data_IF_027368225705
#
_entry.id   IF_027368225705
#
_cell.length_a   1.000
_cell.length_b   1.000
_cell.length_c   1.000
_cell.angle_alpha   90.00
_cell.angle_beta   90.00
_cell.angle_gamma   90.00
#
_symmetry.space_group_name_H-M   'P 1'
#
loop_
_entity.id
_entity.type
_entity.pdbx_description
1 polymer ?
#
# COMPACT_ATOMS: atom_id res chain seq x y z
N UNK A 1 11.01 -14.59 -10.41
CA UNK A 1 10.10 -13.46 -10.43
C UNK A 1 8.79 -14.18 -10.09
N UNK A 2 7.77 -13.74 -8.96
CA UNK A 2 6.89 -14.27 -8.80
C UNK A 2 5.49 -14.24 -9.72
N UNK A 3 4.85 -15.15 -9.84
CA UNK A 3 3.45 -15.17 -10.93
C UNK A 3 2.19 -14.32 -9.57
N UNK A 4 1.41 -13.96 -10.40
CA UNK A 4 0.28 -13.37 -9.94
C UNK A 4 -0.45 -14.17 -9.27
N UNK A 5 -0.80 -15.59 -9.15
CA UNK A 5 -1.19 -16.89 -7.98
C UNK A 5 -0.44 -16.89 -7.06
N UNK A 6 0.89 -16.88 -7.23
CA UNK A 6 2.05 -16.50 -5.80
C UNK A 6 1.61 -15.25 -5.21
N UNK A 7 1.61 -14.10 -5.54
CA UNK A 7 1.32 -13.12 -4.82
C UNK A 7 0.35 -13.06 -4.30
N UNK A 8 -1.17 -13.79 -5.25
CA UNK A 8 -2.39 -13.89 -4.10
C UNK A 8 -2.48 -14.44 -2.85
N UNK A 9 -1.72 -15.68 -3.00
CA UNK A 9 -1.30 -16.82 -2.10
C UNK A 9 -0.86 -15.89 -0.79
N UNK A 10 0.61 -15.33 -1.06
CA UNK A 10 0.97 -14.40 -0.58
C UNK A 10 0.43 -13.43 0.71
N UNK A 11 -0.85 -12.52 0.15
CA UNK A 11 -1.12 -12.03 0.73
C UNK A 11 -2.51 -12.42 1.74
N UNK A 12 -2.93 -13.49 0.88
CA UNK A 12 -3.91 -13.84 2.03
C UNK A 12 -3.75 -14.73 3.23
N UNK A 13 -2.12 -15.22 2.93
CA UNK A 13 -1.40 -15.56 3.81
C UNK A 13 -1.16 -15.23 5.09
N UNK A 14 -0.53 -14.06 5.13
CA UNK A 14 0.25 -12.49 5.32
C UNK A 14 -1.39 -12.16 6.39
N UNK A 15 -2.28 -11.98 5.46
CA UNK A 15 -3.27 -11.64 6.36
C UNK A 15 -4.35 -12.53 7.32
N UNK A 16 -4.40 -13.33 7.12
CA UNK A 16 -4.80 -14.62 7.71
C UNK A 16 -3.89 -14.69 9.05
N UNK A 17 -2.32 -14.66 8.86
CA UNK A 17 -1.68 -14.88 9.65
C UNK A 17 -1.90 -13.65 11.05
N UNK A 18 -1.98 -12.98 10.76
CA UNK A 18 -2.17 -11.52 11.97
C UNK A 18 -3.85 -11.23 12.16
N UNK A 19 -4.75 -12.10 11.32
CA UNK A 19 -6.00 -12.03 11.84
C UNK A 19 -6.70 -10.81 11.17
N UNK A 20 -6.20 -10.45 9.86
CA UNK A 20 -7.20 -9.57 9.42
C UNK A 20 -8.43 -9.93 8.80
N UNK A 21 -9.01 -8.91 9.57
CA UNK A 21 -10.82 -8.82 8.89
C UNK A 21 -11.33 -7.75 7.73
N UNK A 22 -11.82 -8.56 6.95
CA UNK A 22 -12.39 -7.19 5.57
C UNK A 22 -14.04 -7.07 6.00
N UNK A 23 -14.16 -6.25 5.87
CA UNK A 23 -15.79 -5.55 6.21
C UNK A 23 -16.18 -4.22 4.79
N UNK A 24 -16.97 -3.92 4.53
CA UNK A 24 -17.98 -2.78 3.96
C UNK A 24 -17.94 -1.96 5.18
N UNK A 25 -18.20 -1.07 4.65
CA UNK A 25 -18.57 0.58 5.34
C UNK A 25 -20.23 -0.21 6.39
N UNK A 26 -20.73 -0.98 5.21
CA UNK A 26 -21.88 -1.20 6.38
C UNK A 26 -21.60 -2.36 7.63
N UNK A 27 -20.17 -2.70 7.61
CA UNK A 27 -19.91 -3.66 8.40
C UNK A 27 -19.89 -4.63 8.47
N UNK A 28 -20.43 -5.37 7.07
CA UNK A 28 -20.96 -6.49 6.37
C UNK A 28 -19.84 -7.34 6.14
N UNK A 29 -19.02 -8.27 6.53
CA UNK A 29 -18.04 -9.15 6.59
C UNK A 29 -17.95 -9.37 5.27
N UNK A 30 -16.68 -9.60 5.02
CA UNK A 30 -16.37 -9.44 2.97
C UNK A 30 -15.22 -10.84 3.33
N UNK A 31 -15.22 -12.08 2.37
CA UNK A 31 -14.65 -13.29 2.76
C UNK A 31 -13.16 -13.11 1.96
N UNK A 32 -12.20 -13.65 2.30
CA UNK A 32 -10.73 -13.33 1.69
C UNK A 32 -10.65 -13.54 0.17
N UNK A 33 -11.40 -14.82 -0.37
CA UNK A 33 -11.71 -14.92 -1.97
C UNK A 33 -12.23 -13.89 -2.44
N UNK A 34 -13.19 -13.05 -2.11
CA UNK A 34 -13.63 -11.97 -2.47
C UNK A 34 -13.03 -10.31 -2.44
N UNK A 35 -12.30 -10.31 -1.37
CA UNK A 35 -10.93 -9.32 -1.45
C UNK A 35 -9.95 -9.63 -2.21
N UNK A 36 -9.13 -10.40 -2.21
CA UNK A 36 -8.20 -11.15 -3.19
C UNK A 36 -9.05 -10.58 -5.00
N UNK A 37 -10.15 -10.92 -5.30
CA UNK A 37 -10.56 -11.22 -6.38
C UNK A 37 -11.19 -9.16 -7.01
N UNK A 38 -11.68 -8.91 -6.05
CA UNK A 38 -11.31 -7.31 -6.05
C UNK A 38 -9.74 -6.61 -6.35
N UNK A 39 -9.15 -7.05 -5.57
CA UNK A 39 -7.44 -6.41 -5.54
C UNK A 39 -7.07 -6.64 -7.06
N UNK A 40 -7.16 -8.11 -7.63
CA UNK A 40 -7.06 -8.62 -8.49
C UNK A 40 -7.67 -7.85 -10.25
N UNK A 41 -9.03 -7.23 -9.89
CA UNK A 41 -9.42 -6.97 -11.07
C UNK A 41 -9.13 -5.43 -10.98
N UNK A 42 -8.65 -4.76 -9.59
CA UNK A 42 -7.74 -3.33 -9.66
C UNK A 42 -6.50 -3.55 -9.90
N UNK A 43 -5.67 -4.55 -10.31
CA UNK A 43 -4.59 -4.56 -10.64
C UNK A 43 -3.41 -4.52 -9.61
N UNK A 44 -3.73 -4.65 -8.75
CA UNK A 44 -3.01 -4.77 -7.69
C UNK A 44 -1.73 -5.87 -7.30
N UNK A 45 -2.31 -7.23 -8.01
CA UNK A 45 -0.72 -7.79 -8.09
C UNK A 45 -0.39 -7.74 -9.62
N UNK A 46 -0.48 -7.08 -9.95
CA UNK A 46 -0.42 -6.90 -11.41
C UNK A 46 0.75 -5.93 -12.05
N UNK A 47 0.20 -4.20 -11.46
CA UNK A 47 0.57 -2.97 -11.55
C UNK A 47 2.07 -2.82 -11.00
N UNK A 48 3.02 -2.07 -11.60
CA UNK A 48 4.38 -1.72 -11.19
C UNK A 48 4.08 -1.14 -9.67
N UNK A 49 5.16 -1.10 -8.74
CA UNK A 49 5.06 0.02 -7.94
C UNK A 49 5.63 1.70 -8.25
N UNK A 50 6.42 1.75 -9.54
CA UNK A 50 6.59 3.07 -9.97
C UNK A 50 7.07 2.70 -11.58
N UNK A 51 7.30 4.26 -12.78
CA UNK A 51 7.84 3.64 -13.84
C UNK A 51 9.18 3.38 -14.27
N UNK A 52 10.47 3.97 -13.21
CA UNK A 52 11.42 4.34 -13.14
C UNK A 52 12.21 4.08 -12.41
N UNK A 53 11.74 3.50 -10.86
CA UNK A 53 12.17 3.76 -9.82
C UNK A 53 11.94 2.04 -9.40
N UNK A 54 12.00 1.52 -7.67
CA UNK A 54 11.58 0.49 -7.59
C UNK A 54 10.93 0.34 -8.14
N UNK A 55 10.38 -1.50 -8.04
CA UNK A 55 8.69 -1.92 -8.50
C UNK A 55 8.57 -1.52 -10.10
N UNK A 56 9.52 -1.30 -11.04
CA UNK A 56 9.25 -1.14 -12.35
C UNK A 56 8.83 -1.86 -13.19
N UNK A 57 8.66 -3.20 -12.74
CA UNK A 57 8.07 -4.51 -13.35
C UNK A 57 6.37 -4.70 -12.87
N UNK A 58 6.32 -5.84 -13.73
CA UNK A 58 4.65 -6.46 -13.25
C UNK A 58 4.72 -6.96 -12.23
N UNK A 59 3.91 -6.66 -11.25
CA UNK A 59 3.74 -6.92 -9.71
C UNK A 59 4.15 -6.64 -8.97
N UNK A 60 4.89 -5.24 -9.29
CA UNK A 60 6.38 -4.34 -8.38
C UNK A 60 5.42 -3.45 -7.54
N UNK A 61 3.88 -3.47 -7.72
CA UNK A 61 3.16 -2.48 -6.27
C UNK A 61 3.10 -3.72 -5.71
N UNK A 62 2.44 -5.39 -5.69
CA UNK A 62 2.58 -5.91 -4.46
C UNK A 62 3.63 -6.12 -4.03
N UNK A 63 4.57 -6.42 -4.52
CA UNK A 63 6.24 -7.00 -3.89
C UNK A 63 6.34 -5.94 -2.92
N UNK A 64 6.20 -4.21 -3.38
CA UNK A 64 6.68 -3.43 -2.91
C UNK A 64 5.61 -3.26 -1.25
N UNK A 65 4.25 -3.18 -1.14
CA UNK A 65 3.57 -3.23 -0.46
C UNK A 65 3.54 -4.25 0.60
N UNK A 66 3.78 -5.50 -0.03
CA UNK A 66 4.53 -6.69 1.00
C UNK A 66 5.32 -6.83 2.07
N UNK A 67 6.77 -6.28 1.19
CA UNK A 67 8.08 -5.55 1.98
C UNK A 67 7.92 -4.92 2.41
N UNK A 68 6.96 -3.71 2.43
CA UNK A 68 6.78 -2.51 3.78
C UNK A 68 5.86 -3.15 4.70
N UNK A 69 4.68 -4.43 5.04
CA UNK A 69 4.28 -4.60 5.35
C UNK A 69 5.01 -5.69 6.36
N UNK A 70 6.46 -6.54 5.74
CA UNK A 70 7.64 -6.89 6.61
C UNK A 70 8.22 -5.90 7.19
N UNK A 71 8.69 -5.08 6.79
CA UNK A 71 9.74 -3.98 7.19
C UNK A 71 8.57 -3.65 8.92
N UNK A 72 7.48 -3.17 8.66
CA UNK A 72 6.46 -2.70 9.99
C UNK A 72 6.60 -3.90 10.98
N UNK A 73 6.37 -4.95 10.67
CA UNK A 73 6.13 -6.13 11.42
C UNK A 73 7.54 -6.19 12.77
N UNK A 74 8.83 -6.27 11.28
CA UNK A 74 10.30 -6.25 11.85
C UNK A 74 10.38 -5.07 12.97
N UNK A 75 9.69 -3.49 12.66
CA UNK A 75 9.89 -2.68 13.55
C UNK A 75 9.29 -2.80 14.95
N UNK A 76 8.05 -2.80 14.29
CA UNK A 76 7.28 -3.57 15.72
C UNK A 76 7.58 -4.21 16.08
N UNK A 77 8.37 -5.69 16.02
CA UNK A 77 9.18 -6.08 17.36
C UNK A 77 10.02 -5.79 17.24
N UNK A 78 11.05 -5.39 17.00
CA UNK A 78 12.22 -4.55 17.16
C UNK A 78 11.96 -3.45 18.15
N UNK A 79 10.96 -2.61 18.15
CA UNK A 79 11.49 -1.29 18.76
C UNK A 79 9.54 -1.15 19.64
N UNK A 80 9.11 -2.31 20.00
CA UNK A 80 7.93 -2.63 20.85
C UNK A 80 6.80 -1.57 20.25
N UNK A 81 6.60 -1.63 19.20
CA UNK A 81 5.33 -0.67 18.56
C UNK A 81 4.40 -0.77 19.04
N UNK A 82 3.30 -0.18 19.79
CA UNK A 82 2.08 -0.35 20.39
C UNK A 82 0.99 0.21 19.07
N UNK A 83 0.14 -0.74 18.52
CA UNK A 83 -0.86 -0.11 17.71
C UNK A 83 -2.19 -0.20 18.31
N UNK A 84 -3.21 0.54 17.66
CA UNK A 84 -4.51 0.13 17.89
C UNK A 84 -5.01 -1.15 17.85
N UNK A 85 -5.06 -1.69 16.85
CA UNK A 85 -4.94 -3.48 16.83
C UNK A 85 -3.54 -3.94 16.07
N UNK A 86 -3.67 -5.05 16.31
CA UNK A 86 -2.48 -6.02 16.10
C UNK A 86 -1.83 -6.52 14.63
N UNK A 87 -3.16 -6.15 13.62
CA UNK A 87 -3.06 -6.26 12.24
C UNK A 87 -2.32 -4.94 11.51
N UNK A 88 -2.70 -3.71 12.50
CA UNK A 88 -2.29 -2.93 11.86
C UNK A 88 -1.12 -2.53 10.69
N UNK A 89 0.47 -3.32 11.47
CA UNK A 89 0.97 -3.08 10.15
C UNK A 89 1.35 -3.93 9.23
N UNK A 90 0.46 -5.10 8.87
CA UNK A 90 -0.14 -5.58 7.51
C UNK A 90 -0.42 -4.94 6.99
N UNK A 91 -1.94 -4.26 7.61
CA UNK A 91 -2.63 -3.47 6.11
C UNK A 91 -2.62 -2.69 6.30
N UNK A 92 -1.36 -1.22 6.70
CA UNK A 92 -0.72 0.12 6.19
C UNK A 92 0.10 -0.36 5.32
N UNK A 93 0.83 -1.81 5.73
CA UNK A 93 1.81 -1.94 4.83
C UNK A 93 1.27 -2.76 3.27
N UNK A 94 0.46 -3.02 3.06
CA UNK A 94 -0.12 -3.62 2.17
C UNK A 94 -1.06 -2.90 1.26
N UNK A 95 -1.26 -1.56 2.24
CA UNK A 95 -2.45 -0.69 1.49
C UNK A 95 -2.27 1.01 1.27
N UNK A 96 -0.85 1.30 1.56
CA UNK A 96 -0.44 1.92 1.76
C UNK A 96 -0.33 3.18 0.10
N UNK A 97 -0.52 2.45 -0.89
CA UNK A 97 0.42 2.53 -2.11
C UNK A 97 -0.92 1.86 -2.93
N UNK A 98 -2.03 1.29 -2.62
CA UNK A 98 -3.00 1.67 -3.48
C UNK A 98 -3.35 2.33 -4.38
N UNK A 99 -3.11 3.65 -4.25
CA UNK A 99 -3.28 4.78 -5.25
C UNK A 99 -3.01 4.27 -6.29
N UNK A 100 -1.85 3.37 -6.79
CA UNK A 100 -1.44 2.70 -7.89
C UNK A 100 -1.66 1.56 -9.08
N UNK A 101 -2.75 1.89 -8.29
CA UNK A 101 -3.43 0.48 -9.27
C UNK A 101 -4.15 0.97 -10.67
N UNK A 102 -4.92 1.83 -10.52
CA UNK A 102 -4.77 3.15 -11.76
C UNK A 102 -3.79 4.07 -12.22
N UNK A 103 -2.82 4.44 -11.40
CA UNK A 103 -1.80 5.12 -12.35
C UNK A 103 -1.33 5.30 -13.18
N UNK A 104 -1.13 3.88 -13.69
CA UNK A 104 -0.21 3.29 -14.76
C UNK A 104 -0.81 2.62 -16.07
N UNK A 105 -0.36 2.78 -17.14
CA UNK A 105 -0.52 1.98 -18.07
C UNK A 105 0.77 1.60 -19.01
N UNK A 106 1.09 -0.07 -19.81
CA UNK A 106 1.96 -0.09 -20.56
C UNK A 106 2.24 0.68 -21.40
N UNK A 107 3.53 1.27 -21.68
CA UNK A 107 4.46 1.68 -22.37
C UNK A 107 4.31 0.87 -23.91
N UNK A 108 3.55 1.14 -24.76
CA UNK A 108 3.57 1.01 -26.28
C UNK A 108 4.56 2.05 -27.24
N UNK A 109 5.35 2.71 -26.59
CA UNK A 109 6.39 3.76 -27.30
C UNK A 109 7.25 2.87 -27.93
N UNK A 110 7.92 2.20 -27.80
CA UNK A 110 8.76 1.84 -28.34
C UNK A 110 9.96 2.21 -27.08
N UNK A 111 10.36 2.59 -26.55
CA UNK A 111 11.33 3.25 -26.20
C UNK A 111 11.99 2.20 -24.85
N UNK A 112 13.21 2.08 -25.20
CA UNK A 112 14.35 1.11 -24.41
C UNK A 112 14.35 1.19 -23.24
N UNK A 113 13.77 -0.25 -22.28
CA UNK A 113 13.77 -0.25 -21.13
C UNK A 113 12.41 0.83 -20.06
N UNK A 114 11.50 1.48 -20.79
CA UNK A 114 10.53 1.83 -20.68
C UNK A 114 9.28 0.62 -20.79
N UNK A 115 9.04 -0.04 -19.52
CA UNK A 115 7.85 -0.87 -19.92
C UNK A 115 6.74 -0.45 -18.97
N UNK A 116 6.37 1.01 -18.71
CA UNK A 116 5.03 1.47 -17.92
C UNK A 116 4.76 3.25 -18.09
N UNK A 117 3.69 3.68 -17.98
CA UNK A 117 4.21 5.01 -18.44
C UNK A 117 2.72 5.53 -17.79
N UNK A 118 2.96 6.47 -16.86
CA UNK A 118 1.84 7.19 -16.50
C UNK A 118 0.04 7.26 -17.27
N UNK A 119 -0.52 6.75 -17.04
CA UNK A 119 -2.22 6.68 -17.05
C UNK A 119 -2.82 8.21 -17.36
N UNK A 120 -3.28 8.83 -18.42
CA UNK A 120 -3.45 10.30 -18.67
C UNK A 120 -4.86 10.76 -18.43
N UNK A 121 -5.96 9.05 -18.17
CA UNK A 121 -7.03 9.22 -17.87
C UNK A 121 -7.30 9.73 -16.00
N UNK A 122 -8.24 10.55 -16.16
CA UNK A 122 -8.48 10.88 -14.62
C UNK A 122 -8.82 9.56 -13.84
N UNK A 123 -8.42 9.33 -13.05
CA UNK A 123 -8.56 8.47 -11.55
C UNK A 123 -9.96 8.25 -11.35
N UNK A 124 -10.89 7.45 -10.90
CA UNK A 124 -12.35 7.76 -10.54
C UNK A 124 -12.36 7.85 -9.18
N UNK A 125 -11.14 8.06 -8.41
CA UNK A 125 -10.75 7.90 -6.89
C UNK A 125 -10.56 9.34 -6.25
N UNK A 126 -9.67 10.11 -7.54
CA UNK A 126 -9.73 11.39 -7.25
C UNK A 126 -8.49 11.64 -6.96
N UNK A 127 -7.56 13.00 -6.68
CA UNK A 127 -6.39 13.17 -7.00
C UNK A 127 -5.66 12.80 -5.31
N UNK A 128 -4.65 12.84 -5.27
CA UNK A 128 -3.91 12.61 -4.02
C UNK A 128 -3.09 11.48 -3.76
N UNK A 129 -2.11 10.95 -3.33
CA UNK A 129 -1.39 9.80 -3.05
C UNK A 129 -1.95 8.83 -1.75
N UNK A 130 -1.68 9.53 -0.94
CA UNK A 130 -1.98 8.61 0.45
C UNK A 130 -3.78 8.89 0.83
N UNK A 131 -4.66 10.22 0.31
CA UNK A 131 -6.09 10.01 0.45
C UNK A 131 -6.59 8.93 -0.47
N UNK A 132 -6.19 8.99 -1.77
CA UNK A 132 -6.74 7.87 -2.64
C UNK A 132 -6.59 6.66 -2.14
N UNK A 133 -5.27 6.23 -1.36
CA UNK A 133 -4.90 5.34 -0.87
C UNK A 133 -6.13 4.55 -0.18
N UNK A 134 -6.38 5.49 1.04
CA UNK A 134 -7.46 5.40 2.32
C UNK A 134 -8.58 5.61 1.55
N UNK A 135 -9.31 6.11 0.51
CA UNK A 135 -10.78 6.19 0.12
C UNK A 135 -10.55 4.47 -1.06
N UNK A 136 -9.92 3.92 -1.24
CA UNK A 136 -9.88 2.58 -1.76
C UNK A 136 -9.43 1.63 -1.25
N UNK A 137 -8.96 1.39 -0.16
CA UNK A 137 -8.93 0.75 1.21
C UNK A 137 -10.27 0.78 1.78
N UNK A 138 -10.88 1.54 1.90
CA UNK A 138 -12.14 1.93 2.73
C UNK A 138 -13.18 1.36 2.27
N UNK A 139 -13.35 0.86 0.84
CA UNK A 139 -14.14 -0.36 0.12
C UNK A 139 -14.21 -1.40 0.27
N UNK A 140 -13.65 -1.99 1.30
CA UNK A 140 -13.31 -3.43 1.54
C UNK A 140 -12.98 -3.59 3.07
N UNK A 141 -12.16 -2.46 3.50
CA UNK A 141 -11.96 -2.72 4.90
C UNK A 141 -11.96 -1.27 6.30
N UNK A 142 -12.47 -1.49 7.10
CA UNK A 142 -13.03 -0.39 8.83
C UNK A 142 -11.24 -0.28 8.83
N UNK A 143 -11.11 0.69 8.48
CA UNK A 143 -9.68 1.81 8.91
C UNK A 143 -10.07 2.32 10.10
N UNK A 144 -8.92 1.96 11.04
CA UNK A 144 -9.13 2.59 12.24
C UNK A 144 -8.01 4.19 11.79
N UNK A 145 -8.70 5.42 12.92
CA UNK A 145 -7.92 6.56 12.97
C UNK A 145 -6.51 6.78 12.40
N UNK A 146 -5.63 5.47 13.33
CA UNK A 146 -4.42 5.82 13.05
C UNK A 146 -3.99 4.76 11.94
N UNK A 147 -4.62 4.03 11.46
CA UNK A 147 -4.20 3.52 10.29
C UNK A 147 -4.85 4.56 8.68
N UNK A 148 -5.87 4.81 8.67
CA UNK A 148 -6.25 6.52 8.20
C UNK A 148 -4.71 7.22 7.70
N UNK A 149 -4.29 7.86 9.35
CA UNK A 149 -3.22 8.41 9.38
C UNK A 149 -1.88 8.12 8.71
N UNK A 150 -1.71 7.00 9.24
CA UNK A 150 0.02 5.95 8.82
C UNK A 150 -0.37 5.80 6.91
N UNK A 151 -1.55 5.59 6.36
CA UNK A 151 -1.67 5.54 4.96
C UNK A 151 -1.28 7.08 4.02
N UNK A 152 -2.15 7.91 4.90
CA UNK A 152 -2.67 9.34 4.34
C UNK A 152 -0.88 9.62 4.33
N UNK A 153 -0.15 9.65 5.19
CA UNK A 153 1.28 10.59 5.34
C UNK A 153 2.08 9.82 5.44
N UNK A 154 2.21 8.42 4.47
CA UNK A 154 3.36 7.77 4.55
C UNK A 154 4.21 8.58 3.41
N UNK A 155 3.59 9.08 2.34
CA UNK A 155 4.74 9.99 1.63
C UNK A 155 5.82 10.98 2.12
N UNK A 156 5.46 11.37 3.46
CA UNK A 156 5.98 12.37 4.56
C UNK A 156 6.00 14.01 3.45
N UNK A 157 7.98 14.38 3.55
CA UNK A 157 7.99 15.43 2.94
C UNK A 157 8.14 15.37 1.47
N UNK A 158 7.70 14.17 0.60
CA UNK A 158 7.18 14.13 -1.09
C UNK A 158 6.08 15.15 -1.26
N UNK A 159 4.72 14.89 -0.08
CA UNK A 159 3.90 15.50 -0.79
C UNK A 159 4.14 16.89 0.24
N UNK A 160 4.56 18.17 -0.70
CA UNK A 160 4.97 19.26 0.12
C UNK A 160 3.94 20.13 1.03
N UNK A 161 2.70 20.03 0.05
CA UNK A 161 1.59 20.46 0.98
C UNK A 161 0.87 19.84 1.93
N UNK A 162 1.79 18.70 2.38
CA UNK A 162 1.33 17.66 3.38
C UNK A 162 2.09 17.47 4.90
N UNK A 163 2.92 18.00 4.97
CA UNK A 163 4.56 18.22 5.56
C UNK A 163 3.83 18.62 6.98
N UNK A 164 3.18 20.40 7.17
CA UNK A 164 2.52 19.93 8.56
C UNK A 164 1.13 19.01 8.94
N UNK A 165 0.55 18.84 8.09
CA UNK A 165 -0.25 17.61 8.54
C UNK A 165 0.27 16.73 9.08
N UNK A 166 1.35 16.00 8.33
CA UNK A 166 2.23 14.98 8.75
C UNK A 166 2.91 15.24 9.90
N UNK A 167 3.48 16.26 10.50
CA UNK A 167 3.73 16.48 12.00
C UNK A 167 2.84 16.51 12.98
N UNK A 168 1.61 17.14 12.72
CA UNK A 168 0.85 16.73 13.71
C UNK A 168 -0.07 15.24 13.72
N UNK A 169 -0.02 14.79 12.32
CA UNK A 169 -0.34 13.44 12.51
C UNK A 169 0.81 12.80 13.41
N UNK A 170 1.88 12.43 13.24
CA UNK A 170 2.86 11.90 14.32
C UNK A 170 3.06 12.25 15.40
N UNK A 171 2.77 13.64 16.06
CA UNK A 171 2.64 13.96 16.98
C UNK A 171 1.18 13.23 18.12
N UNK A 172 0.31 12.84 17.21
CA UNK A 172 -0.90 12.01 17.71
C UNK A 172 -0.65 10.26 17.10
N UNK A 173 -0.04 9.70 16.40
CA UNK A 173 -0.10 8.29 16.31
C UNK A 173 1.41 8.41 15.56
N UNK A 174 2.29 7.87 16.33
CA UNK A 174 4.27 8.04 16.29
C UNK A 174 4.13 7.05 15.20
N UNK A 175 3.47 5.88 14.67
CA UNK A 175 3.00 5.06 13.67
C UNK A 175 3.72 5.67 12.51
N UNK A 176 3.11 6.45 12.29
CA UNK A 176 3.46 7.25 11.62
C UNK A 176 4.52 7.90 10.59
N UNK A 177 5.17 7.86 11.60
CA UNK A 177 6.75 7.88 11.49
C UNK A 177 7.39 7.04 10.79
N UNK A 178 7.22 5.70 11.84
CA UNK A 178 7.62 4.31 11.45
C UNK A 178 6.75 3.67 10.38
N UNK A 179 5.93 3.88 9.31
CA UNK A 179 5.53 3.73 8.50
C UNK A 179 6.02 4.37 7.26
N UNK A 180 6.57 5.78 7.34
CA UNK A 180 7.28 6.28 6.11
C UNK A 180 8.35 5.73 6.58
N UNK A 181 9.04 5.61 7.64
CA UNK A 181 10.51 4.68 7.82
C UNK A 181 10.39 3.72 6.97
N UNK A 182 9.25 2.77 6.93
CA UNK A 182 9.10 1.01 6.54
C UNK A 182 9.09 0.95 5.01
N UNK A 183 8.48 2.20 4.38
CA UNK A 183 8.54 2.52 3.15
C UNK A 183 9.47 3.15 2.64
N UNK A 184 10.65 4.04 2.85
CA UNK A 184 11.77 4.56 2.86
C UNK A 184 12.61 2.87 2.67
N UNK A 185 12.65 2.19 3.84
CA UNK A 185 13.27 1.42 3.78
C UNK A 185 12.97 0.07 2.79
N UNK A 186 12.28 -0.10 2.32
CA UNK A 186 11.55 -1.36 1.28
C UNK A 186 12.02 -0.18 -0.38
N UNK A 187 12.07 0.79 -0.48
CA UNK A 187 11.86 1.38 -1.44
C UNK A 187 13.37 1.76 -1.89
N UNK A 188 14.36 1.48 -0.75
CA UNK A 188 15.93 2.10 -0.96
C UNK A 188 16.66 0.87 -0.87
N UNK A 189 16.67 -0.41 -0.15
CA UNK A 189 17.16 -1.18 0.38
C UNK A 189 17.29 -2.65 -0.27
N UNK A 190 15.88 -2.86 -0.99
CA UNK A 190 15.66 -4.04 -1.70
C UNK A 190 15.41 -3.76 -3.37
N UNK A 191 16.04 -2.93 -3.53
CA UNK A 191 16.10 -2.35 -5.00
C UNK A 191 17.55 -2.94 -5.75
N UNK A 192 17.74 -4.55 -5.51
CA UNK A 192 18.68 -4.95 -6.43
C UNK A 192 18.47 -5.88 -6.68
#
# INVERSE_FOLDING_TARGET
MMSEVEREAMFAILCSSVGVNFTYASGVSISMDEVVDRLHNMGFFTQPASTRFHGDYEGGLFDHSYRVATELLKLTDALHLDWERKCSPVIIGLFHDLCKVDNYQRDTSGEPGRKFKYDDRPSVWGPGHGSKSVAIASTFIQLTPEEVACIRYHMGAYEKDEWDNMDVAIRRFNNVLWTHTADMVASKFYNN
#
